data_IF_806736975658
#
_entry.id   IF_806736975658
#
_cell.length_a   1.000
_cell.length_b   1.000
_cell.length_c   1.000
_cell.angle_alpha   90.00
_cell.angle_beta   90.00
_cell.angle_gamma   90.00
#
_symmetry.space_group_name_H-M   'P 1'
#
loop_
_entity.id
_entity.type
_entity.pdbx_description
1 polymer ?
#
# COMPACT_ATOMS: atom_id res chain seq x y z
N UNK A 1 -20.09 21.97 -5.73
CA UNK A 1 -19.82 21.96 -4.03
C UNK A 1 -18.70 21.57 -3.48
N UNK A 2 -18.24 20.48 -3.39
CA UNK A 2 -17.32 20.40 -2.81
C UNK A 2 -16.04 20.75 -2.99
N UNK A 3 -15.13 20.85 -4.07
CA UNK A 3 -14.50 21.85 -4.58
C UNK A 3 -14.66 22.92 -4.14
N UNK A 4 -15.42 23.88 -3.82
CA UNK A 4 -15.42 25.04 -3.62
C UNK A 4 -15.87 25.07 -1.78
N UNK A 5 -15.77 24.25 -1.06
CA UNK A 5 -15.26 23.74 0.21
C UNK A 5 -14.06 23.28 0.47
N UNK A 6 -13.13 23.43 -0.04
CA UNK A 6 -11.99 22.69 -0.01
C UNK A 6 -11.32 21.15 0.19
N UNK A 7 -11.93 20.66 0.09
CA UNK A 7 -12.13 19.07 0.68
C UNK A 7 -12.09 18.18 -0.73
N UNK A 8 -11.78 18.97 -1.58
CA UNK A 8 -11.23 18.29 -2.91
C UNK A 8 -9.33 17.89 -3.17
N UNK A 9 -9.04 17.10 -3.32
CA UNK A 9 -7.51 16.79 -3.47
C UNK A 9 -7.26 16.12 -4.66
N UNK A 10 -6.23 16.45 -5.03
CA UNK A 10 -5.18 15.78 -6.02
C UNK A 10 -3.74 15.25 -5.59
N UNK A 11 -3.71 14.19 -6.35
CA UNK A 11 -2.51 13.61 -6.34
C UNK A 11 -2.13 14.02 -7.52
N UNK A 12 -0.52 14.60 -7.46
CA UNK A 12 -0.17 15.00 -8.41
C UNK A 12 1.49 14.22 -8.66
N UNK A 13 1.44 13.78 -9.76
CA UNK A 13 2.70 13.53 -10.18
C UNK A 13 3.32 13.91 -11.81
N UNK A 14 4.97 14.20 -11.80
CA UNK A 14 5.32 15.01 -12.76
C UNK A 14 4.43 15.55 -13.52
N UNK A 15 4.25 16.93 -12.48
CA UNK A 15 3.38 17.75 -12.88
C UNK A 15 2.03 17.72 -13.64
N UNK A 16 1.79 16.21 -13.15
CA UNK A 16 0.10 16.15 -13.98
C UNK A 16 -0.71 15.31 -12.63
N UNK A 17 -2.33 15.75 -12.68
CA UNK A 17 -3.17 14.97 -12.11
C UNK A 17 -2.92 13.32 -12.34
N UNK A 18 -2.70 12.50 -11.20
CA UNK A 18 -2.86 11.03 -11.13
C UNK A 18 -3.57 10.57 -10.44
N UNK A 19 -4.68 11.17 -9.04
CA UNK A 19 -5.70 10.49 -8.45
C UNK A 19 -6.56 11.82 -8.22
N UNK A 20 -7.68 11.66 -8.01
CA UNK A 20 -8.18 12.82 -7.24
C UNK A 20 -9.00 12.16 -6.14
N UNK A 21 -9.45 12.62 -4.86
CA UNK A 21 -10.35 12.08 -4.14
C UNK A 21 -11.06 13.37 -3.35
N UNK A 22 -11.86 13.31 -2.53
CA UNK A 22 -12.18 14.29 -1.37
C UNK A 22 -12.65 13.71 0.04
N UNK A 23 -12.02 14.68 0.84
CA UNK A 23 -11.42 14.26 2.10
C UNK A 23 -12.34 15.01 3.05
N UNK A 24 -13.38 14.69 3.67
CA UNK A 24 -14.35 15.20 4.40
C UNK A 24 -14.58 14.75 5.85
N UNK A 25 -13.70 15.61 6.55
CA UNK A 25 -13.69 15.18 8.07
C UNK A 25 -15.63 16.09 8.61
N UNK A 26 -15.59 15.12 9.55
CA UNK A 26 -17.51 15.38 10.48
C UNK A 26 -18.35 14.52 9.88
N UNK A 27 -19.62 14.14 10.00
CA UNK A 27 -20.41 13.49 10.05
C UNK A 27 -21.29 13.69 8.49
N UNK A 28 -21.11 12.40 7.96
CA UNK A 28 -21.75 12.33 6.30
C UNK A 28 -23.28 12.08 6.84
N UNK A 29 -24.48 12.39 5.97
CA UNK A 29 -25.62 12.70 6.67
C UNK A 29 -26.08 10.78 6.12
N UNK A 30 -25.93 10.41 4.75
CA UNK A 30 -26.00 9.12 4.08
C UNK A 30 -25.14 8.00 5.06
N UNK A 31 -24.43 8.56 6.16
CA UNK A 31 -24.07 7.24 7.24
C UNK A 31 -24.48 7.50 8.45
N UNK A 32 -25.87 7.77 8.69
CA UNK A 32 -26.35 8.00 9.89
C UNK A 32 -27.43 6.59 9.81
N UNK A 33 -27.55 6.08 9.24
CA UNK A 33 -28.16 4.84 8.98
C UNK A 33 -27.47 3.86 8.63
N UNK A 34 -27.04 2.16 8.82
CA UNK A 34 -26.49 1.24 8.38
C UNK A 34 -27.31 -0.01 8.46
N UNK A 35 -27.64 -0.72 7.56
CA UNK A 35 -27.78 -2.05 7.35
C UNK A 35 -26.98 -3.06 7.27
N UNK A 36 -27.61 -4.60 7.86
CA UNK A 36 -27.12 -5.84 7.88
C UNK A 36 -25.62 -5.97 8.37
N UNK A 37 -25.04 -5.25 9.30
CA UNK A 37 -24.28 -4.73 10.07
C UNK A 37 -24.46 -3.16 11.08
N UNK A 38 -23.10 -2.61 11.21
CA UNK A 38 -22.86 -1.52 12.35
C UNK A 38 -21.79 -1.15 12.16
N UNK A 39 -21.96 0.34 12.64
CA UNK A 39 -20.13 1.29 12.90
C UNK A 39 -19.71 0.38 13.68
N UNK A 40 -17.96 0.68 13.57
CA UNK A 40 -17.65 -0.18 14.84
C UNK A 40 -17.81 0.69 16.56
N UNK A 41 -17.94 2.13 15.92
CA UNK A 41 -17.91 3.65 16.88
C UNK A 41 -18.64 4.54 16.65
N UNK A 42 -18.96 5.31 17.27
CA UNK A 42 -19.37 6.56 16.98
C UNK A 42 -18.66 7.66 17.45
N UNK A 43 -16.94 7.50 17.39
CA UNK A 43 -15.81 8.08 17.08
C UNK A 43 -16.13 9.32 15.86
N UNK A 44 -15.41 10.33 15.94
CA UNK A 44 -15.50 11.65 14.72
C UNK A 44 -14.28 10.68 13.76
N UNK A 45 -14.92 10.79 12.64
CA UNK A 45 -14.30 10.31 11.83
C UNK A 45 -14.53 11.19 10.49
N UNK A 46 -13.86 10.71 9.16
CA UNK A 46 -13.78 11.22 8.51
C UNK A 46 -14.14 10.48 6.73
N UNK A 47 -15.11 11.13 5.77
CA UNK A 47 -15.16 10.03 4.73
C UNK A 47 -14.38 10.34 3.26
N UNK A 48 -14.07 9.78 2.76
CA UNK A 48 -13.33 9.70 1.49
C UNK A 48 -14.51 9.18 0.51
N UNK A 49 -14.48 10.71 -0.44
CA UNK A 49 -15.47 10.08 -1.49
C UNK A 49 -14.88 10.83 -3.39
N UNK A 50 -15.24 10.16 -3.67
CA UNK A 50 -15.24 10.82 -5.45
C UNK A 50 -14.00 10.17 -5.60
N UNK A 51 -12.90 9.02 -5.40
CA UNK A 51 -11.72 8.72 -5.32
C UNK A 51 -11.80 8.39 -6.87
N UNK A 52 -10.67 8.69 -7.98
CA UNK A 52 -10.48 8.30 -9.31
C UNK A 52 -9.38 8.36 -9.49
N UNK A 53 -8.37 7.49 -10.30
CA UNK A 53 -7.25 7.36 -10.58
C UNK A 53 -7.14 7.50 -12.13
N UNK A 54 -6.44 8.07 -12.54
CA UNK A 54 -5.78 7.76 -14.04
C UNK A 54 -5.20 6.86 -14.82
N UNK A 55 -4.77 5.75 -13.68
CA UNK A 55 -4.45 4.61 -13.79
C UNK A 55 -2.56 4.25 -13.98
N UNK A 56 -2.40 5.41 -14.34
CA UNK A 56 -0.69 5.40 -14.54
C UNK A 56 0.58 5.46 -13.63
N UNK A 57 -0.26 5.78 -12.61
CA UNK A 57 0.84 5.33 -10.96
C UNK A 57 0.07 4.30 -10.23
N UNK A 58 1.04 3.11 -10.53
CA UNK A 58 0.51 2.31 -9.08
C UNK A 58 0.85 2.80 -7.79
N UNK A 59 -0.50 2.12 -7.48
CA UNK A 59 -0.79 2.10 -5.88
C UNK A 59 -1.31 3.61 -5.67
N UNK A 60 -1.56 4.33 -6.74
CA UNK A 60 -2.26 5.70 -6.12
C UNK A 60 -3.52 5.98 -5.15
N UNK A 61 -4.08 4.94 -5.40
CA UNK A 61 -5.37 4.74 -4.14
C UNK A 61 -4.34 4.94 -2.81
N UNK A 62 -3.76 4.15 -2.37
CA UNK A 62 -3.11 3.49 -1.81
C UNK A 62 -2.19 5.18 -0.78
N UNK A 63 -1.86 5.46 -2.07
CA UNK A 63 -1.23 6.68 -1.21
C UNK A 63 -2.12 8.64 -0.82
N UNK A 64 -3.05 8.01 -1.18
CA UNK A 64 -4.50 9.02 -0.76
C UNK A 64 -5.22 8.44 0.42
N UNK A 65 -5.05 6.90 0.50
CA UNK A 65 -5.64 6.32 1.52
C UNK A 65 -4.64 6.88 2.93
N UNK A 66 -3.25 6.56 2.46
CA UNK A 66 -2.09 6.95 3.84
C UNK A 66 -2.28 8.20 3.93
N UNK A 67 -2.27 9.39 3.25
CA UNK A 67 -2.72 10.56 2.82
C UNK A 67 -3.77 11.05 3.91
N UNK A 68 -5.20 9.77 3.72
CA UNK A 68 -5.73 10.45 4.46
C UNK A 68 -5.85 10.40 6.01
N UNK A 69 -5.14 8.92 6.04
CA UNK A 69 -4.97 8.45 7.90
C UNK A 69 -4.22 9.55 8.55
N UNK A 70 -3.14 10.12 7.63
CA UNK A 70 -1.91 10.93 8.40
C UNK A 70 -2.51 11.83 9.06
N UNK A 71 -4.15 12.69 8.84
CA UNK A 71 -4.76 13.32 9.73
C UNK A 71 -5.45 12.85 11.04
N UNK A 72 -5.31 11.69 11.33
CA UNK A 72 -5.52 11.32 12.53
C UNK A 72 -7.06 10.97 12.19
N UNK A 73 -7.85 10.91 11.96
CA UNK A 73 -9.06 10.43 12.29
C UNK A 73 -9.62 9.23 11.56
N UNK A 74 -10.57 8.22 12.34
CA UNK A 74 -11.03 7.16 11.59
C UNK A 74 -11.65 7.60 10.21
N UNK A 75 -11.80 6.76 9.11
CA UNK A 75 -11.71 6.61 7.74
C UNK A 75 -13.10 5.77 7.34
N UNK A 76 -13.81 6.98 6.90
CA UNK A 76 -15.20 5.39 6.61
C UNK A 76 -15.30 6.11 4.96
N UNK A 77 -15.62 5.22 4.28
CA UNK A 77 -15.81 4.73 2.61
C UNK A 77 -17.39 4.08 2.47
N UNK A 78 -17.66 4.18 0.99
CA UNK A 78 -18.75 3.57 0.35
C UNK A 78 -18.14 3.24 -0.74
N UNK A 79 -19.08 2.24 -1.10
CA UNK A 79 -18.38 1.51 -2.58
C UNK A 79 -19.76 1.00 -3.08
N UNK A 80 -20.37 0.95 -4.71
CA UNK A 80 -21.11 -0.03 -4.94
C UNK A 80 -20.77 -1.34 -4.94
N UNK A 81 -21.45 -2.51 -5.02
CA UNK A 81 -21.48 -3.95 -5.06
C UNK A 81 -20.38 -4.48 -6.27
N UNK A 82 -21.12 -3.39 -7.48
CA UNK A 82 -20.17 -4.30 -8.81
C UNK A 82 -18.83 -3.89 -8.56
N UNK A 83 -18.62 -2.73 -7.55
CA UNK A 83 -17.39 -1.76 -8.34
C UNK A 83 -16.09 -2.93 -7.19
N UNK A 84 -15.71 -4.05 -8.09
CA UNK A 84 -15.11 -5.22 -7.16
C UNK A 84 -13.10 -4.69 -6.93
N UNK A 85 -13.27 -3.70 -7.79
CA UNK A 85 -11.93 -3.03 -7.79
C UNK A 85 -11.82 -2.35 -6.52
N UNK A 86 -12.55 -1.56 -6.29
CA UNK A 86 -12.84 -0.23 -5.09
C UNK A 86 -13.11 -0.82 -4.23
N UNK A 87 -14.05 -2.64 -3.78
CA UNK A 87 -13.42 -3.13 -2.28
C UNK A 87 -12.51 -3.62 -2.28
N UNK A 88 -12.01 -4.40 -3.36
CA UNK A 88 -10.44 -4.67 -3.16
C UNK A 88 -9.35 -3.73 -3.06
N UNK A 89 -9.03 -2.56 -3.41
CA UNK A 89 -8.15 -1.69 -2.71
C UNK A 89 -8.58 -1.14 -1.46
N UNK A 90 -10.14 -1.06 -0.82
CA UNK A 90 -10.49 -1.03 0.30
C UNK A 90 -10.02 -1.60 1.84
N UNK A 91 -10.03 -3.20 1.10
CA UNK A 91 -9.68 -3.97 1.81
C UNK A 91 -8.16 -4.24 2.10
N UNK A 92 -7.74 -4.12 0.90
CA UNK A 92 -6.08 -4.36 1.26
C UNK A 92 -5.53 -3.13 1.79
N UNK A 93 -6.12 -2.21 2.05
CA UNK A 93 -5.70 -0.94 2.53
C UNK A 93 -6.07 -0.77 3.92
N UNK A 94 -6.60 -1.67 4.80
CA UNK A 94 -7.00 -2.05 6.03
C UNK A 94 -8.36 -1.50 6.21
N UNK A 95 -9.94 -1.26 5.27
CA UNK A 95 -10.48 -1.02 5.28
C UNK A 95 -11.44 -2.43 5.92
N UNK A 96 -12.31 -2.37 6.74
CA UNK A 96 -13.30 -3.66 7.15
C UNK A 96 -14.15 -3.33 6.53
N UNK A 97 -15.49 -4.14 5.85
CA UNK A 97 -16.73 -3.99 5.60
C UNK A 97 -17.36 -3.83 7.02
N UNK A 98 -18.64 -2.85 7.13
CA UNK A 98 -19.10 -2.35 8.63
C UNK A 98 -20.63 -2.90 7.99
N UNK A 99 -21.26 -2.54 6.74
CA UNK A 99 -22.73 -3.75 6.26
C UNK A 99 -22.93 -2.88 5.39
N UNK A 100 -24.16 -2.10 5.23
CA UNK A 100 -24.99 -2.18 3.76
C UNK A 100 -25.26 -0.08 4.18
N UNK A 101 -25.30 1.10 3.47
CA UNK A 101 -26.04 2.04 3.21
C UNK A 101 -26.80 2.54 2.31
N UNK A 102 -27.79 3.20 2.40
CA UNK A 102 -28.91 3.77 1.17
C UNK A 102 -28.22 5.13 0.82
N UNK A 103 -28.08 5.62 -0.33
CA UNK A 103 -28.57 7.12 -0.69
C UNK A 103 -29.49 7.55 -1.19
N UNK A 104 -28.92 8.98 -0.85
CA UNK A 104 -30.63 9.91 -1.18
C UNK A 104 -31.41 9.41 -2.46
N UNK A 105 -31.24 8.84 -3.53
CA UNK A 105 -31.22 7.87 -4.76
C UNK A 105 -32.02 6.54 -4.75
N UNK A 106 -31.82 6.01 -3.31
CA UNK A 106 -32.65 5.11 -2.69
C UNK A 106 -31.58 3.63 -3.57
N UNK A 107 -30.02 4.04 -3.76
CA UNK A 107 -29.05 3.25 -4.30
C UNK A 107 -28.16 2.60 -2.93
N UNK A 108 -28.11 1.22 -2.88
CA UNK A 108 -27.36 0.58 -1.91
C UNK A 108 -25.88 0.94 -2.17
N UNK A 109 -25.38 0.81 -1.53
CA UNK A 109 -23.32 0.58 -0.70
C UNK A 109 -22.96 0.15 -0.04
N UNK A 110 -22.10 -0.86 -0.42
CA UNK A 110 -21.31 -1.34 0.96
C UNK A 110 -20.68 -0.65 1.90
N UNK A 111 -20.80 -0.31 2.89
CA UNK A 111 -20.13 0.32 3.72
C UNK A 111 -18.71 0.35 4.08
N UNK A 112 -17.67 1.07 4.67
CA UNK A 112 -16.24 0.29 5.11
C UNK A 112 -16.03 1.25 6.06
N UNK A 113 -15.18 1.13 6.86
CA UNK A 113 -14.38 1.40 8.35
C UNK A 113 -13.00 1.22 7.97
N UNK A 114 -12.01 2.21 8.26
CA UNK A 114 -10.56 2.12 8.69
C UNK A 114 -10.44 2.73 10.46
N UNK A 115 -9.63 2.43 11.33
CA UNK A 115 -9.54 2.55 12.20
C UNK A 115 -8.00 3.17 11.94
N UNK A 116 -8.02 4.40 12.00
CA UNK A 116 -6.68 5.07 11.75
C UNK A 116 -6.22 5.03 13.54
N UNK A 117 -4.82 4.32 13.96
CA UNK A 117 -4.12 4.43 14.97
C UNK A 117 -4.19 5.71 15.56
N UNK A 118 -4.56 6.61 16.57
CA UNK A 118 -4.34 7.94 17.37
C UNK A 118 -2.78 8.20 16.93
N UNK A 119 -2.55 9.75 16.57
CA UNK A 119 -0.89 10.32 16.59
C UNK A 119 -0.30 10.15 17.73
N UNK A 120 0.14 8.92 17.95
CA UNK A 120 0.40 8.88 19.59
C UNK A 120 2.22 8.42 19.29
N UNK A 121 2.75 8.00 18.29
CA UNK A 121 4.00 7.55 17.95
C UNK A 121 4.60 9.11 16.90
N UNK A 122 5.72 9.21 17.49
CA UNK A 122 6.90 9.98 16.80
C UNK A 122 6.87 9.79 15.46
N UNK A 123 6.23 10.50 14.54
CA UNK A 123 6.26 10.05 13.45
C UNK A 123 8.19 10.54 12.80
N UNK A 124 8.79 8.92 12.48
CA UNK A 124 10.28 8.99 12.28
C UNK A 124 10.20 9.41 10.95
N UNK A 125 10.94 10.55 10.36
CA UNK A 125 11.21 10.43 9.44
C UNK A 125 11.92 9.19 8.72
N UNK A 126 11.91 9.48 7.34
CA UNK A 126 12.74 8.19 6.08
C UNK A 126 14.33 8.06 7.03
N UNK A 127 14.81 9.25 7.37
CA UNK A 127 16.04 9.15 7.64
C UNK A 127 16.17 8.58 8.95
N UNK A 128 15.59 8.74 9.73
CA UNK A 128 15.50 8.58 10.98
C UNK A 128 15.07 6.75 11.57
N UNK A 129 14.24 6.42 10.57
CA UNK A 129 13.93 5.27 10.49
C UNK A 129 15.30 4.31 9.98
N UNK A 130 15.75 4.52 9.03
CA UNK A 130 17.26 3.90 8.20
C UNK A 130 18.15 3.99 9.18
N UNK A 131 18.02 5.36 9.91
CA UNK A 131 19.08 5.41 11.43
C UNK A 131 19.27 3.91 12.28
N UNK A 132 17.60 4.09 12.39
CA UNK A 132 17.51 3.16 13.72
C UNK A 132 17.77 1.77 13.17
N UNK A 133 17.12 1.50 11.73
CA UNK A 133 17.55 0.32 11.20
C UNK A 133 18.84 -0.26 11.35
N UNK A 134 19.82 0.69 10.83
CA UNK A 134 21.46 0.86 10.66
C UNK A 134 21.86 0.18 11.71
N UNK A 135 20.81 0.72 12.78
CA UNK A 135 21.95 0.56 14.18
C UNK A 135 21.51 -0.65 14.65
N UNK A 136 20.43 -0.91 14.46
CA UNK A 136 19.63 -2.78 14.48
C UNK A 136 20.59 -3.48 13.96
N UNK A 137 20.89 -3.42 12.68
CA UNK A 137 21.72 -4.24 11.95
C UNK A 137 22.67 -4.80 12.33
N UNK A 138 23.67 -3.43 12.85
CA UNK A 138 25.24 -4.00 13.26
C UNK A 138 25.11 -3.88 14.48
N UNK A 139 24.07 -4.48 15.47
CA UNK A 139 24.07 -5.19 16.86
C UNK A 139 24.05 -6.62 16.24
N UNK A 140 23.25 -6.91 15.78
CA UNK A 140 22.70 -8.35 14.74
C UNK A 140 24.66 -9.18 14.43
N UNK A 141 24.35 -10.13 14.84
CA UNK A 141 25.85 -11.19 14.87
C UNK A 141 25.52 -11.18 13.10
N UNK A 142 27.01 -11.49 12.67
CA UNK A 142 26.98 -10.96 11.13
C UNK A 142 27.03 -12.48 10.86
N UNK A 143 26.09 -12.87 9.25
CA UNK A 143 26.03 -14.28 9.08
C UNK A 143 27.59 -14.58 8.52
N UNK A 144 27.80 -16.33 9.06
CA UNK A 144 28.72 -16.79 8.57
C UNK A 144 28.96 -16.76 7.01
N UNK A 145 28.66 -16.87 5.91
CA UNK A 145 28.95 -16.35 4.94
C UNK A 145 27.74 -15.33 3.94
N UNK A 146 28.19 -14.55 3.28
CA UNK A 146 27.52 -13.63 2.45
C UNK A 146 26.78 -12.55 3.47
N UNK A 147 26.02 -11.64 3.02
CA UNK A 147 25.63 -10.06 3.68
C UNK A 147 24.76 -10.59 4.78
N UNK A 148 23.86 -9.75 5.74
CA UNK A 148 23.19 -9.56 6.36
C UNK A 148 21.86 -8.81 5.68
N UNK A 149 20.62 -9.73 5.46
CA UNK A 149 19.39 -9.42 4.62
C UNK A 149 18.68 -9.06 5.95
N UNK A 150 18.07 -8.10 5.43
CA UNK A 150 16.54 -7.37 6.01
C UNK A 150 15.74 -6.94 5.22
N UNK A 151 14.77 -7.99 5.96
CA UNK A 151 13.27 -7.84 5.23
C UNK A 151 12.73 -6.20 5.69
N UNK A 152 12.15 -5.40 4.80
CA UNK A 152 11.36 -4.35 4.99
C UNK A 152 9.79 -4.63 4.82
N UNK A 153 8.74 -5.33 5.65
CA UNK A 153 7.26 -5.18 5.22
C UNK A 153 6.70 -4.43 6.00
N UNK A 154 5.15 -4.21 5.92
CA UNK A 154 4.41 -3.47 6.04
C UNK A 154 3.94 -3.32 4.67
N UNK A 155 2.69 -2.16 5.05
CA UNK A 155 1.20 -1.59 4.60
C UNK A 155 1.72 -0.98 3.22
N UNK A 156 1.38 -1.10 1.89
CA UNK A 156 1.31 -0.34 0.75
C UNK A 156 1.15 1.36 1.66
N UNK A 157 1.99 2.18 0.73
CA UNK A 157 1.92 3.79 1.22
C UNK A 157 3.11 3.64 2.76
N UNK A 158 3.45 2.61 3.30
CA UNK A 158 4.12 2.95 4.80
C UNK A 158 5.56 3.74 4.46
N UNK A 159 5.72 3.68 3.38
CA UNK A 159 7.30 4.46 3.09
C UNK A 159 8.49 3.08 3.08
N UNK A 160 8.47 2.02 3.21
CA UNK A 160 9.02 1.22 2.62
C UNK A 160 10.08 1.51 1.57
N UNK A 161 9.32 2.34 0.12
CA UNK A 161 10.85 2.49 -0.84
C UNK A 161 11.79 3.23 -0.31
N UNK A 162 10.86 4.63 0.48
CA UNK A 162 11.98 5.64 0.66
C UNK A 162 12.31 5.13 1.71
N UNK A 163 12.20 4.45 2.76
CA UNK A 163 13.39 3.93 3.59
C UNK A 163 14.15 3.41 3.24
N UNK A 164 14.06 2.29 2.44
CA UNK A 164 15.42 1.89 1.90
C UNK A 164 16.05 2.27 0.52
N UNK A 165 15.65 3.37 -0.01
CA UNK A 165 16.14 4.51 -0.94
C UNK A 165 17.02 5.42 0.25
N UNK A 166 17.04 5.23 0.69
CA UNK A 166 17.86 6.15 1.93
C UNK A 166 18.55 5.22 3.09
N UNK A 167 18.44 4.03 3.00
CA UNK A 167 19.50 2.90 3.33
C UNK A 167 20.30 2.78 2.27
N UNK A 168 20.08 2.76 1.02
CA UNK A 168 20.98 2.95 0.52
C UNK A 168 22.30 3.87 0.04
N UNK A 169 21.81 4.89 0.49
CA UNK A 169 22.18 6.20 -0.13
C UNK A 169 23.30 6.72 0.83
N UNK A 170 22.54 6.51 2.51
CA UNK A 170 23.46 6.42 3.55
C UNK A 170 24.55 5.65 3.77
N UNK A 171 23.97 4.22 4.02
CA UNK A 171 24.89 3.57 4.28
C UNK A 171 25.12 2.10 3.40
N UNK A 172 25.50 2.51 1.75
CA UNK A 172 25.47 2.19 0.92
C UNK A 172 25.06 0.74 0.69
N UNK A 173 23.55 0.28 1.22
CA UNK A 173 23.47 -0.93 0.88
C UNK A 173 22.54 -1.51 -0.01
N UNK A 174 22.47 -2.74 -0.84
CA UNK A 174 21.94 -3.05 -1.69
C UNK A 174 20.33 -3.50 -1.43
N UNK A 175 19.56 -2.78 -2.32
CA UNK A 175 17.80 -2.61 -2.15
C UNK A 175 18.09 -4.01 -3.61
N UNK A 176 16.90 -4.80 -2.94
CA UNK A 176 15.81 -5.34 -3.71
C UNK A 176 14.74 -5.40 -3.72
N UNK A 177 13.22 -5.02 -5.02
CA UNK A 177 12.51 -4.80 -4.38
C UNK A 177 11.60 -6.27 -5.07
N UNK A 178 11.41 -6.72 -3.93
CA UNK A 178 10.18 -8.08 -4.16
C UNK A 178 9.26 -7.96 -5.92
N UNK A 179 8.63 -6.60 -6.05
CA UNK A 179 7.70 -6.50 -6.74
C UNK A 179 8.44 -6.51 -8.29
N UNK A 180 9.38 -6.87 -8.62
CA UNK A 180 10.15 -7.33 -9.37
C UNK A 180 10.27 -8.60 -9.75
N UNK A 181 9.67 -9.02 -8.83
CA UNK A 181 9.83 -10.96 -8.83
C UNK A 181 8.43 -11.56 -8.91
N UNK A 182 7.58 -10.60 -9.32
CA UNK A 182 6.46 -11.47 -9.98
C UNK A 182 6.22 -12.79 -10.75
N UNK A 183 5.31 -13.23 -10.93
CA UNK A 183 5.11 -14.35 -11.52
C UNK A 183 4.79 -14.10 -13.25
N UNK A 184 5.28 -14.47 -13.53
CA UNK A 184 4.94 -14.77 -15.47
C UNK A 184 3.29 -15.16 -15.48
N UNK A 185 2.45 -14.79 -16.45
CA UNK A 185 1.33 -15.32 -16.52
C UNK A 185 1.40 -16.60 -16.82
N UNK A 186 2.30 -17.39 -17.56
CA UNK A 186 2.99 -18.84 -17.69
C UNK A 186 2.64 -19.82 -15.92
N UNK A 187 3.29 -18.68 -15.05
CA UNK A 187 3.56 -19.43 -13.83
C UNK A 187 2.14 -19.53 -12.82
N UNK A 188 1.37 -18.64 -13.36
CA UNK A 188 -0.04 -18.70 -12.34
C UNK A 188 -1.00 -19.01 -12.62
N UNK A 189 -0.48 -20.35 -12.22
CA UNK A 189 -1.42 -21.58 -11.98
C UNK A 189 -2.48 -21.45 -10.67
N UNK A 190 -3.65 -21.44 -10.68
CA UNK A 190 -4.60 -21.83 -9.16
C UNK A 190 -3.80 -22.39 -8.80
N UNK A 191 -3.52 -23.41 -8.27
CA UNK A 191 -2.45 -24.21 -7.45
C UNK A 191 -1.33 -23.01 -6.35
N UNK A 192 -0.33 -22.22 -7.57
CA UNK A 192 0.89 -21.09 -7.18
C UNK A 192 -0.04 -20.22 -6.42
N UNK A 193 -1.36 -19.57 -7.04
CA UNK A 193 -1.81 -18.43 -6.92
C UNK A 193 -2.54 -18.85 -5.09
N UNK A 194 -2.71 -20.39 -4.57
CA UNK A 194 -3.53 -20.10 -3.46
C UNK A 194 -2.02 -20.12 -2.09
N UNK A 195 -1.18 -20.51 -2.75
CA UNK A 195 -0.66 -20.30 -1.58
C UNK A 195 0.03 -18.68 -1.58
N UNK A 196 0.18 -18.68 -0.17
CA UNK A 196 1.10 -17.70 0.76
C UNK A 196 2.26 -17.60 -0.21
N UNK A 197 1.98 -15.99 -0.51
CA UNK A 197 2.78 -15.44 -1.43
C UNK A 197 2.81 -16.08 -2.66
N UNK A 198 1.98 -16.59 -3.18
CA UNK A 198 2.15 -17.58 -4.64
C UNK A 198 2.33 -16.63 -5.52
N UNK A 199 2.16 -15.40 -5.66
CA UNK A 199 2.35 -14.66 -6.75
C UNK A 199 3.67 -14.09 -6.92
N UNK A 200 4.97 -14.49 -5.61
CA UNK A 200 5.95 -13.91 -5.87
C UNK A 200 6.87 -15.40 -6.64
N UNK A 201 7.94 -14.69 -7.55
CA UNK A 201 8.56 -15.98 -8.28
C UNK A 201 9.71 -16.00 -7.34
N UNK A 202 9.32 -17.32 -6.51
CA UNK A 202 10.66 -17.19 -5.35
C UNK A 202 12.30 -17.95 -6.05
N UNK A 203 11.64 -18.66 -7.02
CA UNK A 203 12.80 -19.70 -7.46
C UNK A 203 13.50 -18.76 -8.30
N UNK A 204 12.98 -17.90 -8.78
CA UNK A 204 13.60 -16.70 -9.42
C UNK A 204 14.40 -15.81 -8.65
N UNK A 205 14.24 -15.00 -7.31
CA UNK A 205 14.60 -14.64 -5.77
C UNK A 205 15.32 -15.14 -5.98
N UNK A 206 15.94 -16.51 -5.25
CA UNK A 206 16.61 -17.61 -4.60
C UNK A 206 17.57 -17.97 -6.09
N UNK A 207 17.43 -18.25 -6.85
CA UNK A 207 18.81 -18.28 -8.13
C UNK A 207 19.03 -16.80 -8.64
N UNK A 208 18.74 -15.99 -9.07
CA UNK A 208 19.38 -14.58 -9.04
C UNK A 208 19.70 -13.72 -8.05
N UNK A 209 19.51 -13.49 -7.01
CA UNK A 209 20.01 -12.87 -5.90
C UNK A 209 20.12 -13.55 -4.73
N UNK A 210 19.78 -14.88 -4.08
CA UNK A 210 19.81 -15.18 -2.55
C UNK A 210 21.37 -16.04 -2.84
N UNK A 211 21.35 -17.30 -4.19
CA UNK A 211 22.12 -17.71 -3.69
C UNK A 211 23.64 -17.09 -4.29
N UNK A 212 24.03 -15.85 -4.96
CA UNK A 212 24.89 -15.69 -5.50
C UNK A 212 25.65 -14.58 -4.38
N UNK A 213 24.50 -14.24 -3.82
CA UNK A 213 25.14 -13.02 -2.11
C UNK A 213 25.67 -14.01 -1.18
N UNK A 214 25.08 -15.46 -0.98
CA UNK A 214 25.70 -16.45 -0.05
C UNK A 214 26.95 -16.59 -0.45
N UNK A 215 27.21 -17.01 -2.03
CA UNK A 215 28.11 -17.26 -2.78
C UNK A 215 29.48 -16.27 -2.55
N UNK A 216 28.83 -14.85 -1.69
CA UNK A 216 29.58 -13.98 -1.51
C UNK A 216 29.70 -13.39 -3.27
N UNK A 217 28.82 -13.54 -4.09
CA UNK A 217 28.81 -12.80 -5.16
C UNK A 217 28.33 -11.45 -5.46
N UNK A 218 28.48 -10.58 -6.39
CA UNK A 218 27.47 -9.57 -6.69
C UNK A 218 26.41 -10.04 -7.51
N UNK A 219 25.07 -9.81 -6.93
CA UNK A 219 23.48 -10.17 -7.52
C UNK A 219 23.07 -9.61 -8.42
N UNK A 220 22.57 -9.62 -9.99
CA UNK A 220 22.02 -9.13 -11.07
C UNK A 220 20.75 -9.80 -10.78
N UNK A 221 19.97 -9.08 -11.19
CA UNK A 221 18.69 -9.69 -11.50
C UNK A 221 17.32 -8.84 -12.59
N UNK A 222 16.62 -9.49 -13.46
CA UNK A 222 15.64 -8.89 -14.07
C UNK A 222 14.73 -8.21 -13.93
N UNK A 223 14.34 -7.30 -13.90
CA UNK A 223 13.08 -6.82 -13.61
C UNK A 223 12.06 -7.04 -14.19
N UNK A 224 10.79 -7.34 -13.73
CA UNK A 224 9.54 -7.40 -14.00
C UNK A 224 8.82 -6.22 -14.58
N UNK A 225 8.56 -6.14 -15.44
CA UNK A 225 7.53 -5.34 -16.51
C UNK A 225 6.00 -5.18 -15.92
N UNK A 226 5.60 -5.09 -15.25
CA UNK A 226 3.73 -5.19 -15.10
C UNK A 226 3.14 -4.71 -16.12
N UNK A 227 3.06 -3.98 -17.15
CA UNK A 227 2.46 -3.33 -18.40
C UNK A 227 2.75 -4.45 -19.34
N UNK A 228 3.61 -5.18 -19.41
CA UNK A 228 4.32 -6.13 -20.77
C UNK A 228 4.28 -7.36 -20.08
N UNK A 229 3.77 -7.66 -18.76
CA UNK A 229 4.07 -9.08 -17.80
C UNK A 229 4.93 -9.52 -17.88
N UNK A 230 6.08 -9.39 -18.26
CA UNK A 230 7.78 -9.93 -18.94
C UNK A 230 8.55 -9.72 -17.85
N UNK A 231 9.29 -10.19 -18.12
CA UNK A 231 10.62 -9.90 -17.45
C UNK A 231 11.93 -9.12 -18.67
N UNK A 232 12.26 -7.97 -18.31
CA UNK A 232 12.88 -7.32 -19.10
C UNK A 232 14.33 -7.75 -19.33
N UNK A 233 14.96 -7.46 -21.06
CA UNK A 233 16.37 -7.96 -21.35
C UNK A 233 17.25 -8.03 -20.63
N UNK A 234 18.35 -8.94 -19.72
CA UNK A 234 18.76 -8.79 -19.11
C UNK A 234 20.27 -8.22 -19.84
#
# INVERSE_FOLDING_TARGET
QQIARGVCYVLEGNARPEATFCYIPGPEPTYAEIYDGGWPDDAPYATIHRMASAGRVHGAAAICFAWCAARGLPLRADTHADNKVMQYLLEKNGFVRCGNITLADGTSRIAYHCTVPPRGGKQQTAAQAAAALAQAAKALPKPANGPLLVALDGRCAAGKTTIAAQMARQYGWGVVHLDDFFLQPIQRTPQRMAEPGGNLDRERLIAEVLEPLRAGQQGSYRLFDCRTMALTPG
#
